data_IF_109085131828
#
_entry.id   IF_109085131828
#
_cell.length_a   1.000
_cell.length_b   1.000
_cell.length_c   1.000
_cell.angle_alpha   90.00
_cell.angle_beta   90.00
_cell.angle_gamma   90.00
#
_symmetry.space_group_name_H-M   'P 1'
#
loop_
_entity.id
_entity.type
_entity.pdbx_description
1 polymer ?
#
# COMPACT_ATOMS: atom_id res chain seq x y z
N UNK A 1 1.55 1.82 16.64
CA UNK A 1 0.32 2.76 16.28
C UNK A 1 -0.44 1.64 15.72
N UNK A 2 -1.70 1.47 15.67
CA UNK A 2 -2.29 0.21 14.87
C UNK A 2 -3.43 1.36 14.43
N UNK A 3 -3.43 2.07 13.09
CA UNK A 3 -4.50 2.20 12.48
C UNK A 3 -4.26 1.67 11.17
N UNK A 4 -5.17 -0.50 11.09
CA UNK A 4 -5.01 -0.36 9.79
C UNK A 4 -5.40 0.11 8.73
N UNK A 5 -5.34 0.57 7.73
CA UNK A 5 -6.21 1.22 6.53
C UNK A 5 -7.53 -0.09 6.15
N UNK A 6 -9.14 0.19 6.70
CA UNK A 6 -10.14 -0.41 6.01
C UNK A 6 -9.57 -1.44 4.99
N UNK A 7 -10.10 -2.87 4.64
CA UNK A 7 -10.47 -2.69 2.80
C UNK A 7 -11.67 -2.41 2.17
N UNK A 8 -11.46 -2.18 0.87
CA UNK A 8 -12.74 -1.45 0.56
C UNK A 8 -13.71 -2.70 0.04
N UNK A 9 -15.40 -2.09 0.35
CA UNK A 9 -16.00 -3.52 0.70
C UNK A 9 -16.00 -4.09 -0.52
N UNK A 10 -16.53 -5.38 -0.80
CA UNK A 10 -16.90 -6.11 -1.57
C UNK A 10 -18.27 -5.41 -2.02
N UNK A 11 -18.46 -5.41 -3.47
CA UNK A 11 -19.56 -4.91 -4.50
C UNK A 11 -19.93 -3.46 -4.40
N UNK A 12 -19.19 -2.95 -4.02
CA UNK A 12 -19.11 -1.00 -4.08
C UNK A 12 -19.12 -0.29 -5.56
N UNK A 13 -19.66 -0.06 -6.27
CA UNK A 13 -19.87 1.31 -7.11
C UNK A 13 -18.74 2.59 -6.39
N UNK A 14 -17.32 2.81 -7.10
CA UNK A 14 -16.89 4.49 -6.48
C UNK A 14 -16.17 4.45 -5.06
N UNK A 15 -15.79 2.91 -4.15
CA UNK A 15 -15.50 2.97 -2.64
C UNK A 15 -14.01 2.34 -3.02
N UNK A 16 -13.22 3.22 -2.95
CA UNK A 16 -11.49 3.01 -2.35
C UNK A 16 -11.48 2.51 -1.37
N UNK A 17 -10.27 1.96 -0.89
CA UNK A 17 -9.93 1.64 -0.06
C UNK A 17 -9.49 2.42 0.93
N UNK A 18 -9.58 1.78 2.50
CA UNK A 18 -9.08 3.15 3.03
C UNK A 18 -7.67 3.88 3.14
N UNK A 19 -7.39 4.95 3.07
CA UNK A 19 -6.35 5.91 2.95
C UNK A 19 -5.18 5.23 3.51
N UNK A 20 -5.19 4.34 4.53
CA UNK A 20 -3.86 4.26 5.39
C UNK A 20 -3.15 5.35 6.42
N UNK A 21 -2.15 5.55 6.49
CA UNK A 21 -1.48 6.25 7.39
C UNK A 21 -0.53 7.31 6.22
N UNK A 22 -0.64 8.64 6.39
CA UNK A 22 0.63 9.31 6.59
C UNK A 22 1.55 9.19 7.22
N UNK A 23 2.91 9.14 6.69
CA UNK A 23 4.20 9.40 7.49
C UNK A 23 5.40 9.27 6.95
N UNK A 24 6.04 10.39 7.28
CA UNK A 24 6.01 11.08 8.07
C UNK A 24 4.39 12.05 8.00
N UNK A 25 4.12 12.79 8.58
CA UNK A 25 2.46 13.65 8.90
C UNK A 25 2.93 15.23 8.20
N UNK A 26 2.41 15.46 6.23
CA UNK A 26 2.49 16.44 5.84
C UNK A 26 3.63 15.79 4.92
N UNK A 27 3.91 14.58 4.58
CA UNK A 27 5.11 14.20 3.33
C UNK A 27 4.67 13.93 2.36
N UNK A 28 3.22 13.70 2.18
CA UNK A 28 2.24 12.82 1.12
C UNK A 28 2.59 12.00 0.93
N UNK A 29 3.58 10.64 1.67
CA UNK A 29 4.05 9.61 1.59
C UNK A 29 2.64 8.79 2.74
N UNK A 30 1.97 8.04 2.38
CA UNK A 30 1.35 6.92 2.76
C UNK A 30 1.44 5.41 2.78
N UNK A 31 0.75 4.67 3.93
CA UNK A 31 1.13 3.85 4.22
C UNK A 31 0.13 2.72 4.66
N UNK A 32 0.09 1.22 5.15
CA UNK A 32 -0.60 0.60 5.32
C UNK A 32 -2.35 0.82 4.35
N UNK A 33 -2.41 1.50 3.47
CA UNK A 33 -3.42 1.92 2.40
C UNK A 33 -4.57 0.78 1.91
N UNK A 34 -5.63 0.63 2.00
CA UNK A 34 -6.83 -0.44 0.81
C UNK A 34 -6.56 -0.56 -0.26
N UNK A 35 -6.94 -1.76 -0.82
CA UNK A 35 -7.54 -1.81 -2.31
C UNK A 35 -8.84 -1.43 -2.25
N UNK A 36 -8.99 -0.91 -3.81
CA UNK A 36 -10.23 -0.63 -4.43
C UNK A 36 -11.39 -1.87 -4.67
N UNK A 37 -12.58 -1.89 -4.26
CA UNK A 37 -13.62 -2.51 -4.75
C UNK A 37 -14.38 -2.21 -6.26
N UNK A 38 -14.95 -3.80 -6.80
CA UNK A 38 -15.20 -3.69 -7.98
C UNK A 38 -16.28 -3.13 -8.07
N UNK A 39 -16.97 -2.32 -9.40
CA UNK A 39 -18.18 -2.17 -9.58
C UNK A 39 -18.91 -2.91 -11.08
N UNK A 40 -20.15 -3.21 -11.08
CA UNK A 40 -20.84 -3.86 -11.82
C UNK A 40 -22.04 -2.48 -12.47
N UNK A 41 -21.12 -2.66 -13.79
CA UNK A 41 -22.43 -3.52 -14.85
C UNK A 41 -21.77 -3.99 -15.92
N UNK A 42 -22.96 -4.61 -16.67
CA UNK A 42 -22.54 -5.43 -17.83
C UNK A 42 -22.07 -4.61 -19.41
N UNK A 43 -21.75 -3.31 -19.13
CA UNK A 43 -21.55 -2.62 -20.60
C UNK A 43 -20.80 -0.93 -19.82
N UNK A 44 -19.31 -1.50 -20.39
CA UNK A 44 -18.73 -0.26 -20.80
C UNK A 44 -17.36 0.13 -19.67
N UNK A 45 -16.27 -0.31 -20.23
CA UNK A 45 -15.40 0.29 -19.62
C UNK A 45 -15.51 1.49 -18.48
N UNK A 46 -15.61 1.09 -17.35
CA UNK A 46 -15.21 2.17 -16.31
C UNK A 46 -14.55 2.19 -15.33
N UNK A 47 -13.31 2.14 -15.66
CA UNK A 47 -11.97 2.15 -14.04
C UNK A 47 -12.69 2.75 -13.06
N UNK A 48 -12.78 1.69 -12.16
CA UNK A 48 -12.72 2.19 -10.65
C UNK A 48 -12.08 3.14 -10.07
N UNK A 49 -12.23 3.78 -9.44
CA UNK A 49 -11.47 4.57 -8.84
C UNK A 49 -9.98 3.72 -8.30
N UNK A 50 -8.87 3.96 -8.31
CA UNK A 50 -7.48 3.43 -8.11
C UNK A 50 -7.74 3.02 -6.68
N UNK A 51 -7.84 2.50 -5.47
CA UNK A 51 -7.43 2.26 -4.19
C UNK A 51 -6.63 3.58 -4.27
N UNK A 52 -6.79 4.42 -2.84
CA UNK A 52 -6.42 5.30 -2.27
C UNK A 52 -4.43 4.76 -2.48
N UNK A 53 -4.06 6.12 -1.83
CA UNK A 53 -2.83 5.90 -2.46
C UNK A 53 -1.68 4.82 -2.09
N UNK A 54 -1.30 4.27 -3.22
CA UNK A 54 -0.86 2.86 -3.31
C UNK A 54 -1.33 1.76 -3.26
N UNK A 55 -2.62 1.62 -3.19
CA UNK A 55 -3.80 0.38 -2.99
C UNK A 55 -3.76 -0.01 -4.38
N UNK A 56 -4.08 -1.49 -4.32
CA UNK A 56 -4.73 -1.86 -5.64
C UNK A 56 -5.79 -1.68 -6.37
N UNK A 57 -6.03 -1.16 -7.53
CA UNK A 57 -7.41 -0.74 -8.42
C UNK A 57 -8.10 -2.10 -8.75
N UNK A 58 -9.71 -1.74 -8.41
CA UNK A 58 -10.33 -2.82 -8.38
C UNK A 58 -10.73 -2.67 -9.71
N UNK A 59 -11.78 -3.66 -10.43
CA UNK A 59 -12.07 -3.34 -11.66
C UNK A 59 -12.93 -3.94 -12.21
N UNK A 60 -13.80 -3.69 -13.54
CA UNK A 60 -14.91 -3.90 -14.12
C UNK A 60 -14.45 -4.92 -15.11
N UNK A 61 -15.95 -5.56 -15.62
CA UNK A 61 -15.65 -6.23 -16.71
C UNK A 61 -15.42 -7.82 -16.26
N UNK A 62 -15.91 -8.43 -17.45
CA UNK A 62 -15.91 -9.95 -16.92
C UNK A 62 -14.38 -10.57 -17.02
N UNK A 63 -14.04 -11.31 -16.55
CA UNK A 63 -12.88 -12.03 -16.88
C UNK A 63 -11.54 -11.45 -16.14
N UNK A 64 -11.39 -9.65 -15.47
CA UNK A 64 -10.48 -9.40 -15.26
C UNK A 64 -10.05 -9.28 -14.20
N UNK A 65 -8.53 -9.76 -13.70
CA UNK A 65 -8.53 -9.62 -12.04
C UNK A 65 -7.71 -8.06 -11.84
N UNK A 66 -7.95 -8.19 -10.06
CA UNK A 66 -7.91 -7.11 -9.23
C UNK A 66 -6.25 -6.58 -9.26
N UNK A 67 -6.55 -5.26 -9.60
CA UNK A 67 -4.91 -4.37 -9.62
C UNK A 67 -3.78 -5.10 -8.08
N UNK A 68 -2.95 -5.25 -7.96
CA UNK A 68 -2.04 -5.35 -7.07
C UNK A 68 -2.06 -4.12 -5.99
N UNK A 69 -1.74 -4.15 -4.80
CA UNK A 69 -0.99 -3.71 -4.13
C UNK A 69 0.32 -2.70 -4.38
N UNK A 70 1.12 -1.60 -4.49
CA UNK A 70 2.08 -1.17 -4.29
C UNK A 70 3.38 -1.75 -3.43
N UNK A 71 4.10 -2.56 -3.59
CA UNK A 71 5.10 -3.06 -2.83
C UNK A 71 6.09 -2.07 -2.29
N UNK A 72 6.55 -2.88 -0.77
CA UNK A 72 6.42 -1.46 0.38
C UNK A 72 5.74 -0.52 0.53
N UNK A 73 4.78 -1.17 0.24
CA UNK A 73 3.55 -0.04 0.75
C UNK A 73 2.28 -0.56 2.42
N UNK A 74 2.47 -1.60 2.25
CA UNK A 74 1.96 -2.48 3.19
C UNK A 74 0.17 -2.69 2.38
N UNK A 75 0.09 -2.39 0.95
CA UNK A 75 -1.20 -1.85 0.49
C UNK A 75 -2.49 -3.25 0.60
N UNK A 76 -3.51 -2.86 0.50
CA UNK A 76 -4.29 -4.09 -0.24
C UNK A 76 -4.31 -3.93 -1.54
N UNK A 77 -4.63 -5.29 -1.96
CA UNK A 77 -5.24 -5.74 -3.55
C UNK A 77 -6.27 -4.98 -3.78
N UNK A 78 -6.67 -4.79 -4.92
CA UNK A 78 -7.61 -4.52 -5.30
C UNK A 78 -8.69 -5.82 -5.50
N UNK A 79 -10.33 -5.37 -5.99
CA UNK A 79 -11.07 -6.86 -6.45
C UNK A 79 -11.02 -6.73 -7.48
N UNK A 80 -11.57 -8.46 -8.18
CA UNK A 80 -11.56 -8.51 -9.51
C UNK A 80 -12.92 -7.92 -10.18
N UNK A 81 -13.22 -7.94 -11.62
CA UNK A 81 -14.62 -7.87 -12.62
C UNK A 81 -15.40 -9.28 -11.86
N UNK A 82 -16.41 -8.76 -12.12
CA UNK A 82 -17.45 -9.51 -11.88
C UNK A 82 -17.73 -10.18 -13.12
N UNK A 83 -17.80 -11.46 -13.31
CA UNK A 83 -18.37 -12.34 -14.65
C UNK A 83 -17.94 -13.26 -15.29
N UNK A 84 -18.02 -14.57 -15.67
CA UNK A 84 -16.88 -15.72 -16.44
C UNK A 84 -16.57 -16.22 -15.53
N UNK A 85 -14.95 -17.03 -15.89
CA UNK A 85 -14.79 -18.20 -14.87
C UNK A 85 -13.45 -17.68 -14.74
N UNK A 86 -13.60 -17.17 -13.00
CA UNK A 86 -13.02 -17.20 -12.17
C UNK A 86 -11.47 -16.04 -11.77
N UNK A 87 -11.83 -14.96 -12.30
CA UNK A 87 -10.68 -13.77 -11.95
C UNK A 87 -10.53 -13.59 -10.63
N UNK A 88 -9.46 -13.23 -9.97
CA UNK A 88 -8.95 -13.31 -8.41
C UNK A 88 -8.55 -11.92 -8.24
N UNK A 89 -8.99 -11.40 -6.77
CA UNK A 89 -8.55 -10.28 -6.76
C UNK A 89 -7.05 -10.24 -6.72
N UNK A 90 -6.72 -8.73 -6.94
CA UNK A 90 -5.09 -8.41 -6.66
C UNK A 90 -4.35 -8.66 -5.24
N UNK A 91 -2.80 -9.21 -5.54
CA UNK A 91 -2.08 -9.41 -4.27
C UNK A 91 -1.90 -8.04 -3.28
N UNK A 92 -2.14 -7.88 -2.37
CA UNK A 92 -1.51 -7.21 -1.26
C UNK A 92 -0.04 -6.95 -1.63
N UNK A 93 0.41 -5.29 -1.07
CA UNK A 93 1.66 -4.71 -1.65
C UNK A 93 2.44 -5.37 -0.43
N UNK A 94 3.93 -5.82 0.16
CA UNK A 94 4.72 -5.89 0.68
C UNK A 94 4.66 -4.88 2.14
N UNK A 95 5.44 -4.86 3.31
CA UNK A 95 5.05 -4.24 4.34
C UNK A 95 6.30 -3.57 3.91
N UNK A 96 6.72 -2.34 4.62
CA UNK A 96 7.62 -1.71 5.03
C UNK A 96 7.94 -1.09 6.42
N UNK A 97 9.02 -1.45 7.01
CA UNK A 97 9.33 -0.62 8.05
C UNK A 97 10.53 0.63 8.14
N UNK A 98 9.92 1.37 8.67
CA UNK A 98 10.33 2.72 8.69
C UNK A 98 11.03 3.11 9.94
N UNK A 99 12.10 3.53 10.02
CA UNK A 99 12.63 4.09 11.41
C UNK A 99 13.26 5.57 11.38
N UNK A 100 12.55 6.50 12.42
CA UNK A 100 13.28 7.68 11.56
C UNK A 100 13.41 8.47 13.58
N UNK A 101 15.23 9.02 13.57
CA UNK A 101 15.28 9.32 14.87
C UNK A 101 16.44 10.71 14.42
N UNK A 102 16.48 11.66 15.49
CA UNK A 102 17.27 12.72 15.40
C UNK A 102 18.61 12.27 14.62
N UNK A 103 19.32 12.83 14.01
CA UNK A 103 20.80 13.04 13.82
C UNK A 103 22.24 13.04 14.54
N UNK A 104 21.32 14.03 15.75
CA UNK A 104 22.60 13.56 16.68
C UNK A 104 22.30 12.54 17.73
N UNK A 105 21.66 11.31 17.71
CA UNK A 105 22.10 10.40 18.17
C UNK A 105 22.81 9.27 17.13
N UNK A 106 24.02 8.61 17.67
CA UNK A 106 25.02 7.57 16.97
C UNK A 106 23.81 7.21 15.73
N UNK A 107 24.59 7.08 15.03
CA UNK A 107 24.26 5.97 13.72
C UNK A 107 24.37 4.59 14.65
N UNK A 108 23.25 3.55 13.45
CA UNK A 108 23.43 2.40 14.35
C UNK A 108 24.62 1.43 14.10
N UNK A 109 24.94 0.49 14.88
CA UNK A 109 26.80 -0.06 14.44
C UNK A 109 26.68 -1.37 13.75
N UNK A 110 25.61 -1.69 13.05
CA UNK A 110 25.03 -2.43 12.56
C UNK A 110 23.66 -2.62 11.42
N UNK A 111 23.78 -2.97 10.04
CA UNK A 111 22.53 -3.07 9.35
C UNK A 111 22.79 -4.31 8.41
N UNK A 112 21.49 -5.27 8.38
CA UNK A 112 21.53 -6.21 6.95
C UNK A 112 20.04 -5.65 6.36
N UNK A 113 20.00 -6.36 5.24
CA UNK A 113 18.98 -6.49 4.79
C UNK A 113 18.62 -4.91 3.16
N UNK A 114 19.88 -3.77 3.66
CA UNK A 114 20.32 -3.26 2.53
C UNK A 114 19.02 -1.93 2.49
N UNK A 115 18.31 -1.36 4.01
CA UNK A 115 17.46 -0.34 3.75
C UNK A 115 17.83 0.86 2.86
N UNK A 116 17.25 1.43 2.45
CA UNK A 116 17.44 2.94 2.22
C UNK A 116 17.82 3.56 3.25
N UNK A 117 18.93 4.61 3.13
CA UNK A 117 19.23 4.98 4.33
C UNK A 117 19.44 7.14 3.91
N UNK A 118 18.73 7.61 4.81
CA UNK A 118 18.46 9.60 4.43
C UNK A 118 18.84 9.92 5.70
N UNK A 119 19.80 11.02 5.68
CA UNK A 119 20.37 12.07 6.70
C UNK A 119 20.04 13.33 6.11
N UNK A 120 19.29 14.03 6.28
CA UNK A 120 18.39 15.39 6.51
C UNK A 120 17.69 16.06 7.27
N UNK A 121 18.06 17.43 7.56
CA UNK A 121 17.22 18.35 8.08
C UNK A 121 17.56 17.63 9.82
N UNK A 122 18.57 17.81 10.09
CA UNK A 122 18.42 16.52 11.31
C UNK A 122 17.93 15.76 12.04
N UNK A 123 17.88 15.19 10.99
CA UNK A 123 17.09 13.48 11.23
C UNK A 123 17.63 12.53 10.22
N UNK A 124 18.02 11.16 10.86
CA UNK A 124 18.38 9.95 10.22
C UNK A 124 16.86 8.63 9.96
N UNK A 125 17.22 8.44 8.82
CA UNK A 125 15.83 7.92 8.38
C UNK A 125 16.69 6.39 7.13
N UNK A 126 16.10 5.58 8.39
CA UNK A 126 16.18 4.02 7.85
C UNK A 126 14.79 3.24 7.27
N UNK A 127 14.78 2.63 5.63
CA UNK A 127 13.52 2.18 5.27
C UNK A 127 14.25 0.71 4.78
N UNK A 128 12.99 -0.20 5.38
CA UNK A 128 13.43 -1.26 4.89
C UNK A 128 12.14 -1.84 4.37
N UNK A 129 12.39 -2.36 3.15
CA UNK A 129 11.29 -2.64 2.35
C UNK A 129 10.87 -4.29 2.39
N UNK A 130 12.25 -5.18 2.73
CA UNK A 130 12.23 -6.46 2.69
C UNK A 130 13.09 -6.90 3.85
N UNK A 131 13.38 -8.19 4.67
CA UNK A 131 13.64 -8.66 5.72
C UNK A 131 14.72 -8.04 5.98
N UNK A 132 15.33 -7.18 7.19
CA UNK A 132 16.61 -7.03 7.91
C UNK A 132 16.32 -6.60 9.09
N UNK A 133 17.88 -6.40 9.82
CA UNK A 133 18.04 -5.94 11.02
C UNK A 133 18.90 -4.58 11.57
N UNK A 134 18.49 -3.68 12.45
CA UNK A 134 19.14 -2.41 12.76
C UNK A 134 19.53 -2.91 14.18
N UNK A 135 20.83 -2.37 14.40
CA UNK A 135 21.81 -2.74 15.55
C UNK A 135 21.82 -1.58 15.97
N UNK A 136 21.67 -0.85 17.54
CA UNK A 136 22.50 0.50 17.82
C UNK A 136 23.50 0.02 18.73
#
# INVERSE_FOLDING_TARGET
MPGGGGAGGAGSVNNGGGIGIEWPSGSGVYYAGGGGGSATPYSGNSTVNAGVPYGGAGQVGDGVNGGNGTAGKGSGGGASGSGGAGPTGGNGGSGVVVIRYSDAYSAPISLSGSPTVTVSGGIREYKFTGSGSITF
#
